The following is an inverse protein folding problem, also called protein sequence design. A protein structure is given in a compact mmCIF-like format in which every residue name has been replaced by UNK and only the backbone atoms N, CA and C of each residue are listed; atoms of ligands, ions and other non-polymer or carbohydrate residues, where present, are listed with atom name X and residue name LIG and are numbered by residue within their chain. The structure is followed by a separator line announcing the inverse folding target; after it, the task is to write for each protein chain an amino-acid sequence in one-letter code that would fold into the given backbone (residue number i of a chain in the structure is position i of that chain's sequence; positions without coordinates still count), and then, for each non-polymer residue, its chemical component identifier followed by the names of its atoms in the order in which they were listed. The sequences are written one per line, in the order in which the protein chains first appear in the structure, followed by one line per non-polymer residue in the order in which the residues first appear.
data_IF_559119646527
#
_entry.id   IF_559119646527
#
_cell.length_a   1.000
_cell.length_b   1.000
_cell.length_c   1.000
_cell.angle_alpha   90.00
_cell.angle_beta   90.00
_cell.angle_gamma   90.00
#
_symmetry.space_group_name_H-M   'P 1'
#
loop_
_entity.id
_entity.type
_entity.pdbx_description
1 polymer ?
#
# COMPACT_ATOMS: atom_id res chain seq x y z
N UNK A 1 43.74 17.02 30.62
CA UNK A 1 44.28 16.32 29.80
C UNK A 1 42.93 15.72 28.57
N UNK A 2 43.55 16.37 27.74
CA UNK A 2 42.43 16.02 26.40
C UNK A 2 42.91 14.50 26.41
N UNK A 3 41.60 13.82 25.58
CA UNK A 3 41.68 12.92 24.19
C UNK A 3 40.69 12.65 23.61
N UNK A 4 40.90 14.01 22.09
CA UNK A 4 40.07 13.35 21.15
C UNK A 4 40.36 12.42 20.08
N UNK A 5 39.36 11.75 20.00
CA UNK A 5 39.17 10.52 19.10
C UNK A 5 37.80 10.91 17.86
N UNK A 6 38.21 11.58 17.25
CA UNK A 6 38.17 11.79 15.70
C UNK A 6 38.22 10.63 15.09
N UNK A 7 37.46 9.87 14.75
CA UNK A 7 37.54 8.51 13.62
C UNK A 7 36.47 8.81 12.84
N UNK A 8 36.74 9.64 11.59
CA UNK A 8 36.11 9.47 10.39
C UNK A 8 36.53 7.98 9.50
N UNK A 9 35.58 7.74 9.30
CA UNK A 9 35.20 6.29 8.68
C UNK A 9 34.85 7.01 6.95
N UNK A 10 36.28 7.18 6.44
CA UNK A 10 35.97 6.98 5.05
C UNK A 10 35.34 5.45 4.16
N UNK A 11 33.79 5.77 3.39
CA UNK A 11 33.96 4.56 2.73
C UNK A 11 34.35 4.76 1.83
N UNK A 12 35.35 4.08 1.35
CA UNK A 12 36.86 3.58 0.18
C UNK A 12 35.66 2.31 -0.64
N UNK A 13 35.99 2.57 -2.07
CA UNK A 13 35.53 1.20 -3.02
C UNK A 13 34.05 0.87 -3.30
N UNK A 14 33.35 1.26 -4.14
CA UNK A 14 32.37 0.48 -4.77
C UNK A 14 32.81 0.77 -6.20
N UNK A 15 34.17 -0.06 -6.73
CA UNK A 15 34.43 0.13 -8.00
C UNK A 15 34.77 -1.52 -8.45
N UNK A 16 33.87 -2.44 -8.94
CA UNK A 16 33.84 -3.82 -9.43
C UNK A 16 32.36 -4.11 -9.23
N UNK A 17 31.63 -4.19 -10.56
CA UNK A 17 30.59 -4.71 -11.19
C UNK A 17 30.48 -4.55 -12.13
N UNK A 18 31.33 -5.13 -13.04
CA UNK A 18 31.60 -5.42 -14.48
C UNK A 18 31.71 -7.04 -15.21
N UNK A 19 31.04 -7.20 -15.54
CA UNK A 19 30.94 -8.96 -16.26
C UNK A 19 30.01 -9.94 -15.58
N UNK A 20 29.10 -10.18 -16.04
CA UNK A 20 28.34 -11.50 -16.22
C UNK A 20 27.05 -11.40 -17.39
N UNK A 21 27.64 -10.62 -18.77
CA UNK A 21 27.13 -11.40 -20.14
C UNK A 21 27.61 -12.65 -20.18
N UNK A 22 26.64 -14.04 -20.69
CA UNK A 22 26.70 -14.75 -21.20
C UNK A 22 25.17 -15.37 -21.03
N UNK A 23 25.43 -15.41 -22.71
CA UNK A 23 24.72 -16.96 -23.14
C UNK A 23 23.30 -17.40 -22.20
N UNK A 24 21.68 -17.64 -23.27
CA UNK A 24 21.40 -18.20 -23.41
C UNK A 24 20.50 -17.75 -25.00
N UNK A 25 21.35 -18.31 -25.71
CA UNK A 25 20.68 -18.54 -27.27
C UNK A 25 19.94 -19.84 -27.29
N UNK A 26 18.84 -19.87 -28.01
CA UNK A 26 18.30 -20.93 -28.69
C UNK A 26 17.00 -21.46 -28.94
N UNK A 27 15.82 -21.65 -29.32
CA UNK A 27 15.23 -22.17 -30.22
C UNK A 27 13.80 -22.15 -30.13
N UNK A 28 13.18 -21.73 -30.88
CA UNK A 28 11.57 -22.13 -31.32
C UNK A 28 10.80 -21.38 -32.22
N UNK A 29 11.16 -21.11 -33.17
CA UNK A 29 10.41 -20.61 -34.41
C UNK A 29 8.64 -21.56 -34.35
N UNK A 30 8.11 -20.94 -34.45
CA UNK A 30 6.84 -21.22 -34.36
C UNK A 30 6.18 -20.41 -35.04
N UNK A 31 5.59 -21.09 -36.81
CA UNK A 31 4.81 -20.93 -37.33
C UNK A 31 3.34 -19.29 -37.12
N UNK A 32 3.66 -18.41 -37.32
CA UNK A 32 2.88 -17.35 -37.72
C UNK A 32 1.69 -17.67 -38.90
N UNK A 33 0.35 -18.02 -38.57
CA UNK A 33 -0.47 -18.15 -39.52
C UNK A 33 -0.98 -16.51 -39.29
N UNK A 34 -1.45 -16.29 -40.80
CA UNK A 34 -2.15 -15.19 -40.64
C UNK A 34 -3.82 -15.44 -40.82
N UNK A 35 -4.56 -14.45 -39.45
CA UNK A 35 -5.96 -14.66 -38.97
C UNK A 35 -6.59 -13.11 -40.11
N UNK A 36 -7.70 -13.49 -41.19
CA UNK A 36 -7.74 -12.62 -41.91
C UNK A 36 -8.74 -11.38 -41.00
N UNK A 37 -8.19 -10.40 -41.26
CA UNK A 37 -9.06 -8.95 -40.66
C UNK A 37 -10.14 -8.81 -41.87
N UNK A 38 -11.57 -9.07 -41.18
CA UNK A 38 -12.62 -8.60 -41.27
C UNK A 38 -13.99 -8.91 -40.07
N UNK A 39 -13.21 -7.69 -39.08
CA UNK A 39 -14.94 -7.65 -38.40
C UNK A 39 -15.44 -5.95 -38.36
N UNK A 40 -15.78 -5.66 -38.79
CA UNK A 40 -16.67 -4.58 -38.90
C UNK A 40 -16.57 -3.90 -38.17
N UNK A 41 -16.42 -2.72 -37.36
CA UNK A 41 -16.67 -2.02 -36.41
C UNK A 41 -18.08 -1.80 -35.61
N UNK A 42 -18.62 -2.40 -35.18
CA UNK A 42 -20.06 -1.79 -34.20
C UNK A 42 -19.90 -1.63 -33.74
N UNK A 43 -19.70 -0.07 -33.50
CA UNK A 43 -19.70 0.99 -32.13
C UNK A 43 -21.15 0.80 -31.14
N UNK A 44 -20.58 -0.18 -30.13
CA UNK A 44 -20.88 0.39 -29.13
C UNK A 44 -21.63 1.45 -28.74
N UNK A 45 -22.67 2.12 -28.29
CA UNK A 45 -22.47 3.09 -28.01
C UNK A 45 -21.90 2.98 -26.08
N UNK A 46 -21.10 3.21 -25.91
CA UNK A 46 -20.97 3.56 -24.23
C UNK A 46 -22.26 4.07 -23.55
N UNK A 47 -22.66 3.28 -22.94
CA UNK A 47 -23.65 3.35 -21.97
C UNK A 47 -22.86 4.08 -20.76
N UNK A 48 -23.45 5.29 -20.92
CA UNK A 48 -22.78 6.67 -19.51
C UNK A 48 -23.83 5.47 -18.44
N UNK A 49 -22.36 5.41 -17.83
CA UNK A 49 -22.67 4.32 -16.57
C UNK A 49 -22.84 5.64 -15.11
N UNK A 50 -23.87 6.55 -15.69
CA UNK A 50 -24.12 7.62 -14.75
C UNK A 50 -24.33 6.65 -13.30
N UNK A 51 -23.78 6.92 -11.76
CA UNK A 51 -23.89 6.17 -11.32
C UNK A 51 -25.20 6.58 -10.82
N UNK A 52 -26.31 5.80 -10.66
CA UNK A 52 -27.84 6.04 -10.39
C UNK A 52 -27.66 5.77 -8.72
N UNK A 53 -26.60 6.40 -7.90
CA UNK A 53 -26.60 5.88 -6.46
C UNK A 53 -27.82 6.46 -5.98
N UNK A 54 -29.00 5.91 -5.47
CA UNK A 54 -30.17 6.26 -4.44
C UNK A 54 -29.47 7.17 -3.53
N UNK A 55 -29.89 8.09 -3.45
CA UNK A 55 -29.74 9.43 -2.90
C UNK A 55 -30.19 9.49 -1.16
N UNK A 56 -30.74 7.92 -1.26
CA UNK A 56 -31.12 7.75 0.38
C UNK A 56 -30.62 6.03 0.74
N UNK A 57 -29.81 5.77 0.43
CA UNK A 57 -29.34 4.42 1.39
C UNK A 57 -28.30 4.82 2.52
N UNK A 58 -29.06 3.99 3.32
CA UNK A 58 -28.34 4.46 4.99
C UNK A 58 -26.99 4.12 4.66
N UNK A 59 -26.20 4.80 5.62
CA UNK A 59 -24.35 4.13 5.50
C UNK A 59 -24.41 3.10 6.30
N UNK A 60 -23.36 2.37 6.01
CA UNK A 60 -23.33 1.17 6.26
C UNK A 60 -22.42 1.24 7.68
N UNK A 61 -22.59 0.19 9.09
CA UNK A 61 -22.04 0.27 9.86
C UNK A 61 -20.09 1.44 9.95
N UNK A 62 -19.72 0.43 9.26
CA UNK A 62 -17.92 0.52 9.17
C UNK A 62 -17.92 2.15 8.39
N UNK A 63 -18.44 2.66 7.21
CA UNK A 63 -18.17 3.70 6.54
C UNK A 63 -19.08 4.84 7.80
N UNK A 64 -19.51 4.51 8.99
CA UNK A 64 -19.82 5.41 10.15
C UNK A 64 -18.39 5.74 11.58
N UNK A 65 -17.69 4.98 10.95
CA UNK A 65 -16.04 4.93 11.32
C UNK A 65 -15.43 6.21 10.99
N UNK A 66 -15.10 6.95 11.96
CA UNK A 66 -13.79 8.00 11.52
C UNK A 66 -12.85 7.36 10.93
N UNK A 67 -12.38 6.40 12.24
CA UNK A 67 -10.96 5.09 11.64
C UNK A 67 -11.47 4.77 10.07
N UNK A 68 -12.27 4.33 9.66
CA UNK A 68 -12.83 3.97 7.85
C UNK A 68 -12.18 4.89 7.30
N UNK A 69 -12.67 6.01 7.62
CA UNK A 69 -12.54 7.29 6.44
C UNK A 69 -11.24 7.47 6.40
N UNK A 70 -10.20 7.70 7.58
CA UNK A 70 -8.66 7.98 8.04
C UNK A 70 -8.08 6.98 6.85
N UNK A 71 -8.83 5.73 7.29
CA UNK A 71 -8.07 4.41 6.45
C UNK A 71 -7.70 4.42 4.85
N UNK A 72 -8.79 4.96 4.04
CA UNK A 72 -9.15 5.13 3.10
C UNK A 72 -8.61 6.20 2.74
N UNK A 73 -8.18 7.91 3.42
CA UNK A 73 -7.57 8.56 2.94
C UNK A 73 -5.78 7.90 3.15
N UNK A 74 -5.53 7.03 3.94
CA UNK A 74 -4.24 6.89 3.97
C UNK A 74 -4.16 5.49 2.50
N UNK A 75 -4.42 4.62 2.40
CA UNK A 75 -5.03 3.91 1.12
C UNK A 75 -4.85 4.71 0.06
N UNK A 76 -5.48 5.76 -0.24
CA UNK A 76 -5.32 6.84 -1.53
C UNK A 76 -3.77 7.72 -1.89
N UNK A 77 -3.48 7.54 -0.36
CA UNK A 77 -2.15 8.09 -0.65
C UNK A 77 -1.09 6.94 -1.04
N UNK A 78 -1.21 5.66 -0.91
CA UNK A 78 0.16 5.07 -0.95
C UNK A 78 0.23 4.47 -2.65
N UNK A 79 -0.12 4.74 -3.80
CA UNK A 79 0.26 5.12 -4.79
C UNK A 79 1.76 6.57 -4.83
N UNK A 80 1.20 7.54 -4.72
CA UNK A 80 2.10 8.98 -4.26
C UNK A 80 3.34 8.10 -3.31
N UNK A 81 3.33 7.70 -2.52
CA UNK A 81 4.26 7.33 -1.41
C UNK A 81 5.20 6.12 -1.87
N UNK A 82 4.84 5.34 -3.04
CA UNK A 82 5.33 3.94 -3.47
C UNK A 82 5.76 4.27 -4.75
N UNK A 83 5.85 5.29 -5.24
CA UNK A 83 6.02 5.96 -6.58
C UNK A 83 7.44 4.98 -7.13
N UNK A 84 8.73 5.63 -6.30
CA UNK A 84 10.22 4.97 -6.48
C UNK A 84 10.56 4.33 -5.23
N UNK A 85 9.54 3.18 -4.72
CA UNK A 85 9.98 2.17 -4.27
C UNK A 85 9.97 0.87 -5.19
N UNK A 86 10.91 -0.32 -4.48
CA UNK A 86 11.04 -1.49 -4.75
C UNK A 86 9.39 -2.21 -4.94
N UNK A 87 9.37 -2.76 -6.19
CA UNK A 87 8.11 -3.57 -6.50
C UNK A 87 7.68 -4.58 -5.00
N UNK A 88 8.15 -5.54 -4.71
CA UNK A 88 8.06 -6.07 -3.18
C UNK A 88 7.38 -5.23 -2.09
N UNK A 89 8.48 -3.81 -2.00
CA UNK A 89 7.84 -3.10 -0.65
C UNK A 89 6.39 -2.35 -1.11
N UNK A 90 6.74 -2.34 -2.63
CA UNK A 90 5.25 -1.62 -2.71
C UNK A 90 4.04 -2.63 -2.54
N UNK A 91 4.11 -3.42 -3.42
CA UNK A 91 2.30 -4.46 -2.99
C UNK A 91 2.95 -5.19 -1.45
N UNK A 92 3.63 -5.00 -1.24
CA UNK A 92 3.37 -4.81 0.63
C UNK A 92 2.86 -3.76 1.51
N UNK A 93 3.23 -2.59 0.85
CA UNK A 93 2.34 -1.57 1.70
C UNK A 93 1.03 -1.36 0.88
N UNK A 94 0.51 -1.75 -0.47
CA UNK A 94 -0.86 -1.84 -1.12
C UNK A 94 -1.09 -2.77 -0.33
N UNK A 95 -0.85 -3.95 0.23
CA UNK A 95 -2.16 -5.14 0.67
C UNK A 95 -2.19 -4.68 2.47
N UNK A 96 -1.14 -4.07 3.02
CA UNK A 96 -1.18 -3.93 4.49
C UNK A 96 -2.30 -2.60 4.64
N UNK A 97 -2.46 -1.51 3.56
CA UNK A 97 -3.11 -0.44 3.45
C UNK A 97 -4.32 -0.95 3.63
N UNK A 98 -4.74 -2.10 2.15
CA UNK A 98 -6.32 -1.93 1.73
C UNK A 98 -6.59 -3.11 2.86
N UNK A 99 -5.67 -3.91 3.41
CA UNK A 99 -5.86 -4.76 4.91
C UNK A 99 -6.79 -4.14 6.25
N UNK A 100 -6.09 -3.11 6.33
CA UNK A 100 -6.48 -1.44 7.65
C UNK A 100 -8.32 -1.71 7.53
N UNK A 101 -8.44 -1.32 6.19
CA UNK A 101 -9.92 -0.70 5.90
C UNK A 101 -10.73 -1.90 5.90
N UNK A 102 -10.48 -3.10 5.31
CA UNK A 102 -11.32 -4.24 4.85
C UNK A 102 -11.04 -4.91 6.06
N UNK A 103 -10.63 -5.25 7.14
CA UNK A 103 -10.56 -5.79 8.63
C UNK A 103 -11.46 -4.96 9.52
N UNK A 104 -11.01 -3.75 9.30
CA UNK A 104 -11.86 -2.54 10.31
C UNK A 104 -13.77 -2.85 9.36
N UNK A 105 -14.04 -3.31 8.25
CA UNK A 105 -15.32 -2.89 7.96
C UNK A 105 -15.81 -5.02 8.62
N UNK A 106 -15.07 -5.46 8.26
CA UNK A 106 -14.70 -6.77 8.72
C UNK A 106 -15.44 -7.14 10.65
N UNK A 107 -14.76 -6.55 11.49
CA UNK A 107 -14.76 -6.19 12.64
C UNK A 107 -16.03 -5.26 13.17
N UNK A 108 -16.87 -4.56 12.16
CA UNK A 108 -18.22 -3.81 12.17
C UNK A 108 -19.06 -5.20 12.37
N UNK A 109 -18.83 -6.08 11.41
CA UNK A 109 -20.03 -6.84 11.43
C UNK A 109 -19.93 -8.25 12.01
N UNK A 110 -19.12 -7.86 12.93
CA UNK A 110 -18.76 -9.20 14.22
C UNK A 110 -20.19 -9.06 15.26
N UNK A 111 -20.66 -10.13 15.75
CA UNK A 111 -21.85 -9.71 16.78
C UNK A 111 -21.40 -9.82 17.85
N UNK A 112 -19.98 -10.44 18.58
CA UNK A 112 -19.21 -10.27 19.30
C UNK A 112 -18.33 -9.50 19.66
N UNK A 113 -18.19 -8.87 20.58
CA UNK A 113 -17.04 -8.08 21.52
C UNK A 113 -15.68 -8.80 20.87
N UNK A 114 -15.88 -10.38 21.36
CA UNK A 114 -14.24 -11.15 21.22
C UNK A 114 -13.88 -10.94 19.54
N UNK A 115 -14.85 -11.09 18.80
CA UNK A 115 -14.56 -11.54 17.55
C UNK A 115 -14.03 -9.90 16.87
N UNK A 116 -14.87 -9.16 17.31
CA UNK A 116 -14.79 -7.76 16.34
C UNK A 116 -13.16 -6.52 17.12
N UNK A 117 -13.03 -7.05 18.39
CA UNK A 117 -11.59 -7.10 19.13
C UNK A 117 -10.61 -8.04 18.62
N UNK A 118 -10.66 -8.71 17.67
CA UNK A 118 -9.89 -9.72 16.77
C UNK A 118 -9.75 -9.08 15.78
N UNK A 119 -10.72 -8.64 15.00
CA UNK A 119 -10.44 -7.93 13.62
C UNK A 119 -10.06 -6.48 14.09
N UNK A 120 -9.98 -5.81 14.79
CA UNK A 120 -9.20 -4.05 14.81
C UNK A 120 -7.75 -5.07 15.56
N UNK A 121 -7.59 -5.90 16.19
CA UNK A 121 -6.11 -6.12 16.39
C UNK A 121 -5.47 -6.29 14.81
N UNK A 122 -6.49 -7.32 13.97
CA UNK A 122 -5.51 -7.30 12.66
C UNK A 122 -5.51 -6.13 12.00
N UNK A 123 -6.36 -5.19 12.09
CA UNK A 123 -6.38 -3.98 11.40
C UNK A 123 -4.89 -3.13 12.20
N UNK A 124 -5.27 -3.10 13.31
CA UNK A 124 -3.88 -2.42 14.07
C UNK A 124 -2.34 -2.78 13.37
N UNK A 125 -2.47 -4.44 13.52
CA UNK A 125 -0.82 -4.99 12.92
C UNK A 125 -0.87 -4.14 11.46
N UNK A 126 -1.47 -4.60 10.67
CA UNK A 126 -1.33 -3.93 9.40
C UNK A 126 -1.09 -2.43 9.35
N UNK A 127 -1.69 -1.79 10.42
CA UNK A 127 -1.37 -0.23 10.30
C UNK A 127 0.11 -0.02 10.49
N UNK A 128 0.67 -0.73 11.40
CA UNK A 128 1.73 -0.83 12.50
C UNK A 128 3.01 -1.59 11.35
N UNK A 129 2.54 -2.38 10.40
CA UNK A 129 3.44 -2.54 9.14
C UNK A 129 3.78 -1.95 7.98
N UNK A 130 2.57 -1.13 8.06
CA UNK A 130 2.62 -0.01 7.06
C UNK A 130 3.45 1.12 7.77
N UNK A 131 3.56 1.44 8.50
CA UNK A 131 4.80 2.27 9.76
C UNK A 131 5.52 2.05 9.38
N UNK A 132 6.26 0.39 9.59
CA UNK A 132 7.71 0.10 9.60
C UNK A 132 7.99 0.64 8.23
N UNK A 133 7.21 -0.09 7.15
CA UNK A 133 7.45 0.38 5.66
C UNK A 133 7.50 1.62 5.24
N UNK A 134 7.00 2.67 5.62
CA UNK A 134 7.26 4.05 5.77
C UNK A 134 8.83 4.70 6.32
N UNK A 135 9.03 3.60 7.04
CA UNK A 135 10.40 4.20 7.98
C UNK A 135 11.45 3.39 7.21
N UNK A 136 11.38 2.33 6.19
CA UNK A 136 12.27 1.96 5.39
C UNK A 136 12.18 2.63 3.80
N UNK A 137 11.35 3.15 3.51
CA UNK A 137 11.00 3.91 2.44
C UNK A 137 11.99 5.29 3.00
N UNK A 138 11.97 5.98 3.56
CA UNK A 138 12.46 6.78 4.23
C UNK A 138 13.95 6.87 4.19
N UNK A 139 14.57 5.99 4.80
CA UNK A 139 16.18 5.43 4.85
C UNK A 139 16.72 5.02 4.21
N UNK A 140 15.90 4.16 2.91
CA UNK A 140 16.61 3.99 1.74
C UNK A 140 16.47 5.17 0.67
N UNK A 141 15.62 6.22 1.10
CA UNK A 141 15.98 7.51 0.37
C UNK A 141 15.03 7.58 -0.65
N UNK A 142 13.79 6.73 -0.71
CA UNK A 142 12.50 6.25 -1.73
C UNK A 142 11.34 7.14 -1.27
N UNK A 143 11.31 8.40 0.40
CA UNK A 143 10.66 8.68 0.48
C UNK A 143 11.12 9.78 0.65
N UNK A 144 10.22 11.36 0.74
CA UNK A 144 10.65 12.57 1.63
C UNK A 144 10.43 12.41 3.01
N UNK A 145 11.27 13.15 4.16
CA UNK A 145 10.74 13.43 5.73
C UNK A 145 9.05 13.69 5.63
N UNK A 146 9.04 14.66 5.10
CA UNK A 146 7.97 15.44 4.93
C UNK A 146 6.61 14.40 4.56
N UNK A 147 6.76 13.56 3.44
CA UNK A 147 5.86 12.57 3.42
C UNK A 147 6.05 11.50 4.38
N UNK A 148 7.24 10.80 4.66
CA UNK A 148 7.01 9.84 5.96
C UNK A 148 5.80 10.59 6.66
N UNK A 149 6.28 11.73 7.34
CA UNK A 149 5.62 12.69 8.51
C UNK A 149 4.34 12.27 8.22
N UNK A 150 3.38 13.00 7.15
CA UNK A 150 2.21 12.82 6.99
C UNK A 150 1.77 11.58 6.98
N UNK A 151 1.94 10.69 6.04
CA UNK A 151 1.85 9.09 6.42
C UNK A 151 1.67 8.47 7.62
N UNK A 152 2.79 8.70 8.22
CA UNK A 152 2.99 8.44 10.09
C UNK A 152 1.97 8.94 10.87
N UNK A 153 1.82 10.13 10.82
CA UNK A 153 0.27 10.71 11.24
C UNK A 153 -0.82 10.27 10.98
N UNK A 154 -1.26 10.11 9.82
CA UNK A 154 -2.07 9.52 9.82
C UNK A 154 -2.36 7.73 9.88
N UNK A 155 -1.32 7.11 10.14
CA UNK A 155 -1.36 6.14 10.71
C UNK A 155 -1.32 5.77 12.15
N UNK A 156 -0.55 7.09 12.98
CA UNK A 156 -1.13 6.76 14.45
C UNK A 156 -2.26 7.56 14.85
N UNK A 157 -3.03 7.94 13.97
CA UNK A 157 -4.64 8.51 14.49
C UNK A 157 -4.65 6.84 14.59
N UNK A 158 -5.13 6.51 13.09
CA UNK A 158 -5.80 5.15 12.98
C UNK A 158 -5.23 4.53 14.57
N UNK A 159 -4.11 4.03 14.61
CA UNK A 159 -4.05 3.15 15.60
C UNK A 159 -4.75 3.71 17.03
N UNK A 160 -4.59 4.86 16.91
CA UNK A 160 -5.40 5.80 18.34
C UNK A 160 -6.83 5.35 18.60
N UNK A 161 -7.03 5.40 17.34
CA UNK A 161 -8.76 4.93 16.92
C UNK A 161 -9.45 4.09 17.33
N UNK A 162 -8.23 2.73 16.57
CA UNK A 162 -8.45 1.13 16.93
C UNK A 162 -8.05 1.22 18.76
N UNK A 163 -7.44 1.52 19.30
CA UNK A 163 -6.96 1.08 20.89
C UNK A 163 -8.43 1.47 20.86
N UNK A 164 -8.87 3.26 20.97
CA UNK A 164 -10.42 3.36 21.35
C UNK A 164 -11.17 2.62 21.31
N UNK A 165 -11.43 2.17 19.92
CA UNK A 165 -12.50 1.22 19.61
C UNK A 165 -12.78 -0.37 20.37
N UNK A 166 -11.34 -0.95 21.12
CA UNK A 166 -11.21 -2.08 21.24
C UNK A 166 -11.27 -2.06 22.85
N UNK A 167 -11.39 -0.80 23.72
CA UNK A 167 -11.66 -0.52 24.55
C UNK A 167 -13.41 -0.60 24.98
N UNK A 168 -13.77 -0.23 24.05
CA UNK A 168 -15.14 -0.45 24.19
C UNK A 168 -16.16 -1.82 24.31
#
# INVERSE_FOLDING_TARGET
MESSLSGSLRCADCSTAKSLALVCESHGENAHTPVPSDEKERGTPAASLAPDAPENTPPLDHERLDCFKVALEFVAMVPALTKTARPALRDQIERASSSIALTLAEGCARRTKRDRHHFFSIAQGSAMECAAAIDVLRVTGCLSPADATRAKHKLTRIVQMLVGLRRR
#
